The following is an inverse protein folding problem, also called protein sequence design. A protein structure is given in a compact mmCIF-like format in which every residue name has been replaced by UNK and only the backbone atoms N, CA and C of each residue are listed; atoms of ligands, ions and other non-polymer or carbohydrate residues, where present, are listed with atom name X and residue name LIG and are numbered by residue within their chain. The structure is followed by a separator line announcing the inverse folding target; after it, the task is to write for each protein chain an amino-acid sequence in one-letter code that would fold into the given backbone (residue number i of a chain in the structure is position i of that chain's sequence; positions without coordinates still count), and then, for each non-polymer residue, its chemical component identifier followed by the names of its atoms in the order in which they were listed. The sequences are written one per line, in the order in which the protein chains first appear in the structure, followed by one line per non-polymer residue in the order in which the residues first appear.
data_IF_668865993744
#
_entry.id   IF_668865993744
#
_cell.length_a   1.000
_cell.length_b   1.000
_cell.length_c   1.000
_cell.angle_alpha   90.00
_cell.angle_beta   90.00
_cell.angle_gamma   90.00
#
_symmetry.space_group_name_H-M   'P 1'
#
loop_
_entity.id
_entity.type
_entity.pdbx_description
1 polymer ?
#
# COMPACT_ATOMS: atom_id res chain seq x y z
N UNK A 1 -28.21 -21.10 43.07
CA UNK A 1 -28.38 -20.35 41.90
C UNK A 1 -28.20 -18.99 41.78
N UNK A 2 -26.42 -18.63 41.39
CA UNK A 2 -26.51 -16.90 41.24
C UNK A 2 -25.63 -16.92 39.76
N UNK A 3 -26.26 -16.25 39.00
CA UNK A 3 -25.51 -16.26 37.35
C UNK A 3 -24.68 -15.04 37.70
N UNK A 4 -23.68 -14.99 36.91
CA UNK A 4 -22.82 -13.89 37.13
C UNK A 4 -23.08 -13.21 35.54
N UNK A 5 -23.32 -11.86 36.41
CA UNK A 5 -23.62 -10.78 35.35
C UNK A 5 -22.27 -10.62 33.82
N UNK A 6 -23.40 -11.03 32.59
CA UNK A 6 -22.79 -10.77 31.46
C UNK A 6 -21.95 -9.59 31.33
N UNK A 7 -20.95 -9.02 30.25
CA UNK A 7 -20.21 -8.06 30.27
C UNK A 7 -19.55 -6.88 30.79
N UNK A 8 -18.07 -7.67 29.93
CA UNK A 8 -16.40 -6.53 30.33
C UNK A 8 -17.03 -5.30 29.30
N UNK A 9 -16.27 -4.48 29.76
CA UNK A 9 -16.13 -3.66 28.60
C UNK A 9 -15.52 -3.53 28.12
N UNK A 10 -14.85 -3.79 26.33
CA UNK A 10 -14.03 -3.55 25.93
C UNK A 10 -13.89 -2.42 25.63
N UNK A 11 -12.68 -1.83 26.51
CA UNK A 11 -12.09 -0.78 25.73
C UNK A 11 -10.83 -1.08 24.61
N UNK A 12 -10.75 -0.81 23.19
CA UNK A 12 -10.15 -1.44 22.22
C UNK A 12 -8.62 -0.99 22.37
N UNK A 13 -8.22 -1.93 23.06
CA UNK A 13 -6.66 -1.40 23.42
C UNK A 13 -5.92 -1.42 21.98
N UNK A 14 -5.39 0.26 21.34
CA UNK A 14 -4.86 0.94 20.01
C UNK A 14 -3.65 0.41 20.31
N UNK A 15 -3.01 -0.58 19.67
CA UNK A 15 -1.77 -1.34 19.44
C UNK A 15 -0.80 -0.08 18.97
N UNK A 16 -0.46 1.18 19.28
CA UNK A 16 0.45 1.69 18.78
C UNK A 16 2.06 1.28 18.23
N UNK A 17 2.18 1.49 17.11
CA UNK A 17 3.28 0.82 16.16
C UNK A 17 4.41 1.88 17.07
N UNK A 18 5.57 1.15 17.60
CA UNK A 18 7.12 1.67 18.18
C UNK A 18 7.38 3.33 16.99
N UNK A 19 8.02 4.28 17.59
CA UNK A 19 8.55 5.69 17.18
C UNK A 19 9.04 5.35 15.66
N UNK A 20 9.21 5.85 14.75
CA UNK A 20 9.87 5.45 13.78
C UNK A 20 11.37 5.50 13.65
N UNK A 21 12.03 4.62 13.36
CA UNK A 21 13.29 4.51 13.15
C UNK A 21 13.65 5.68 12.56
N UNK A 22 15.46 5.83 12.74
CA UNK A 22 16.23 6.75 12.01
C UNK A 22 15.97 6.31 10.32
N UNK A 23 16.46 6.89 9.28
CA UNK A 23 16.18 6.26 8.38
C UNK A 23 17.51 7.04 7.28
N UNK A 24 18.84 7.81 8.19
CA UNK A 24 19.77 8.48 7.88
C UNK A 24 20.53 7.63 7.17
N UNK A 25 20.62 6.20 7.23
CA UNK A 25 21.82 5.63 6.46
C UNK A 25 21.26 5.63 4.93
N UNK A 26 20.50 5.72 4.29
CA UNK A 26 20.41 6.38 2.71
C UNK A 26 20.06 7.79 2.46
N UNK A 27 20.70 8.09 1.31
CA UNK A 27 19.81 9.39 0.99
C UNK A 27 18.82 9.96 0.73
N UNK A 28 17.96 10.70 0.30
CA UNK A 28 16.62 11.50 -0.42
C UNK A 28 16.66 10.95 -1.60
N UNK A 29 18.04 10.55 -2.45
CA UNK A 29 17.83 9.81 -3.94
C UNK A 29 17.85 8.45 -3.54
N UNK A 30 18.41 7.64 -3.31
CA UNK A 30 18.13 6.62 -2.66
C UNK A 30 16.73 5.91 -1.92
N UNK A 31 16.30 6.90 -1.02
CA UNK A 31 14.73 6.98 -0.59
C UNK A 31 14.15 6.68 -2.06
N UNK A 32 14.55 8.09 -2.70
CA UNK A 32 13.20 8.40 -3.85
C UNK A 32 13.04 7.08 -4.93
N UNK A 33 14.31 6.94 -5.24
CA UNK A 33 14.43 5.71 -6.34
C UNK A 33 13.78 4.38 -5.83
N UNK A 34 13.30 4.17 -4.05
CA UNK A 34 13.05 2.84 -3.92
C UNK A 34 11.25 3.21 -3.86
N UNK A 35 11.22 4.14 -3.58
CA UNK A 35 9.90 4.80 -3.64
C UNK A 35 8.99 4.49 -5.25
N UNK A 36 9.86 5.14 -6.12
CA UNK A 36 9.36 4.78 -7.50
C UNK A 36 9.63 3.42 -7.82
N UNK A 37 10.12 2.74 -7.26
CA UNK A 37 10.50 1.31 -7.90
C UNK A 37 9.25 0.59 -7.83
N UNK A 38 8.73 0.91 -6.03
CA UNK A 38 7.33 0.83 -4.94
C UNK A 38 6.14 1.25 -6.39
N UNK A 39 6.08 2.19 -6.92
CA UNK A 39 4.83 3.00 -7.74
C UNK A 39 5.15 2.20 -8.46
N UNK A 40 6.03 1.62 -9.48
CA UNK A 40 6.66 1.03 -10.71
C UNK A 40 5.64 -0.60 -10.68
N UNK A 41 6.01 -1.43 -9.35
CA UNK A 41 5.84 -2.71 -8.90
C UNK A 41 4.71 -3.02 -8.43
N UNK A 42 3.55 -1.69 -8.25
CA UNK A 42 2.12 -1.40 -7.15
C UNK A 42 1.64 -0.27 -8.08
N UNK A 43 1.13 -0.28 -9.99
CA UNK A 43 1.16 0.51 -9.61
C UNK A 43 -0.84 0.45 -9.66
N UNK A 44 -0.99 1.95 -10.24
CA UNK A 44 -2.75 2.13 -9.66
C UNK A 44 -2.94 1.82 -11.09
N UNK A 45 -4.15 1.03 -11.18
CA UNK A 45 -5.17 0.59 -12.49
C UNK A 45 -6.39 1.76 -12.54
N UNK A 46 -6.21 1.86 -14.01
CA UNK A 46 -7.24 3.16 -14.04
C UNK A 46 -7.96 2.23 -15.90
N UNK A 47 -9.52 2.90 -15.62
CA UNK A 47 -10.34 2.61 -16.83
C UNK A 47 -9.95 3.66 -18.27
N UNK A 48 -9.85 3.82 -19.45
CA UNK A 48 -9.68 4.61 -20.24
C UNK A 48 -10.53 6.10 -20.23
N UNK A 49 -11.44 6.24 -19.86
CA UNK A 49 -12.34 7.34 -19.26
C UNK A 49 -11.77 8.05 -17.88
N UNK A 50 -10.98 7.35 -17.13
CA UNK A 50 -10.20 8.40 -16.03
C UNK A 50 -8.55 7.81 -15.98
N UNK A 51 -7.72 7.11 -16.86
CA UNK A 51 -6.95 7.34 -16.83
C UNK A 51 -6.15 8.41 -16.98
N UNK A 52 -5.51 9.67 -16.09
CA UNK A 52 -4.57 10.29 -15.55
C UNK A 52 -2.94 10.60 -16.16
N UNK A 53 -2.39 9.20 -15.49
CA UNK A 53 -1.06 9.42 -15.83
C UNK A 53 -0.45 7.79 -16.29
N UNK A 54 -0.17 7.80 -17.99
CA UNK A 54 0.21 7.28 -18.63
C UNK A 54 1.18 6.39 -18.61
N UNK A 55 1.87 6.97 -17.60
CA UNK A 55 3.34 6.10 -17.71
C UNK A 55 3.04 5.56 -15.60
N UNK A 56 2.71 6.22 -15.37
CA UNK A 56 2.34 5.44 -13.70
C UNK A 56 0.98 4.20 -13.61
N UNK A 57 -0.19 4.88 -14.55
CA UNK A 57 -1.16 3.93 -14.55
C UNK A 57 -0.99 2.57 -15.25
N UNK A 58 -1.79 1.39 -14.99
CA UNK A 58 -1.97 0.20 -16.07
C UNK A 58 -3.67 0.60 -16.45
N UNK A 59 -3.76 0.85 -17.97
CA UNK A 59 -4.72 1.40 -18.32
C UNK A 59 -5.44 -0.33 -18.81
N UNK A 60 -6.68 -0.30 -18.20
CA UNK A 60 -7.44 -1.85 -18.27
C UNK A 60 -8.77 -0.89 -19.38
N UNK A 61 -9.27 -2.36 -20.32
CA UNK A 61 -10.15 -1.81 -21.47
C UNK A 61 -11.44 -2.06 -20.42
N UNK A 62 -12.61 -1.36 -20.76
CA UNK A 62 -13.70 -1.36 -19.74
C UNK A 62 -14.68 -2.58 -20.17
N UNK A 63 -14.19 -3.23 -20.92
CA UNK A 63 -15.14 -5.03 -20.95
C UNK A 63 -14.32 -5.42 -19.82
N UNK A 64 -12.91 -5.81 -19.76
CA UNK A 64 -12.61 -5.98 -18.31
C UNK A 64 -12.49 -5.35 -16.95
N UNK A 65 -12.92 -4.68 -17.22
CA UNK A 65 -12.89 -3.87 -16.04
C UNK A 65 -14.45 -4.08 -15.41
N UNK A 66 -15.58 -3.75 -16.16
CA UNK A 66 -16.87 -4.72 -16.27
C UNK A 66 -17.21 -6.04 -15.60
N UNK A 67 -16.14 -6.87 -16.46
CA UNK A 67 -16.32 -8.11 -16.12
C UNK A 67 -15.83 -8.17 -14.40
N UNK A 68 -14.39 -7.71 -14.06
CA UNK A 68 -14.28 -7.87 -12.69
C UNK A 68 -14.86 -7.18 -11.49
N UNK A 69 -15.20 -6.36 -11.86
CA UNK A 69 -16.62 -5.75 -11.07
C UNK A 69 -17.80 -6.21 -10.96
N UNK A 70 -18.22 -7.21 -12.09
CA UNK A 70 -19.29 -7.71 -11.98
C UNK A 70 -18.78 -9.49 -11.18
N UNK A 71 -17.88 -9.56 -10.98
CA UNK A 71 -17.11 -10.77 -10.61
C UNK A 71 -17.01 -10.78 -8.97
N UNK A 72 -16.33 -9.34 -8.88
CA UNK A 72 -16.64 -8.68 -6.92
C UNK A 72 -18.05 -8.91 -6.47
N UNK A 73 -18.47 -7.57 -7.14
CA UNK A 73 -20.12 -8.22 -6.58
C UNK A 73 -20.89 -9.41 -6.35
N UNK A 74 -20.44 -10.39 -7.23
CA UNK A 74 -21.20 -11.64 -7.37
C UNK A 74 -20.94 -12.47 -6.04
N UNK A 75 -19.17 -12.83 -5.91
CA UNK A 75 -18.57 -13.32 -5.02
C UNK A 75 -18.53 -12.90 -4.05
N UNK A 76 -18.53 -11.40 -3.29
CA UNK A 76 -18.15 -10.96 -2.23
C UNK A 76 -18.94 -11.06 -1.25
N UNK A 77 -19.42 -11.15 -0.08
CA UNK A 77 -20.61 -10.97 1.12
C UNK A 77 -21.07 -9.74 0.93
N UNK A 78 -19.99 -9.17 1.18
CA UNK A 78 -20.18 -7.45 0.93
C UNK A 78 -19.85 -6.86 0.18
N UNK A 79 -20.45 -6.88 -1.04
CA UNK A 79 -20.21 -6.32 -2.59
C UNK A 79 -19.69 -4.86 -2.40
N UNK A 80 -19.03 -4.61 -3.00
CA UNK A 80 -18.34 -3.03 -3.12
C UNK A 80 -19.36 -2.67 -4.26
N UNK A 81 -19.42 -0.94 -4.14
CA UNK A 81 -20.09 0.07 -5.53
C UNK A 81 -19.16 0.19 -6.25
N UNK A 82 -19.60 0.20 -7.55
CA UNK A 82 -18.52 0.53 -8.34
C UNK A 82 -17.83 1.97 -8.02
N UNK A 83 -17.93 2.94 -7.41
CA UNK A 83 -16.92 3.81 -6.71
C UNK A 83 -16.33 3.50 -5.75
N UNK A 84 -16.37 2.82 -5.07
CA UNK A 84 -15.55 1.99 -3.81
C UNK A 84 -14.07 0.80 -4.81
N UNK A 85 -15.26 0.25 -5.78
CA UNK A 85 -13.86 -0.61 -6.73
C UNK A 85 -12.85 0.04 -7.38
N UNK A 86 -13.46 1.14 -7.99
CA UNK A 86 -12.88 2.05 -8.95
C UNK A 86 -11.71 3.08 -8.21
N UNK A 87 -12.00 3.57 -6.84
CA UNK A 87 -10.84 3.90 -5.72
C UNK A 87 -10.20 2.89 -5.48
N UNK A 88 -10.31 1.84 -5.18
CA UNK A 88 -9.29 0.91 -5.05
C UNK A 88 -8.66 0.33 -5.90
N UNK A 89 -9.12 0.50 -7.50
CA UNK A 89 -8.43 -0.02 -8.25
C UNK A 89 -6.86 1.76 -8.65
N UNK A 90 -7.89 2.61 -8.02
CA UNK A 90 -6.79 4.23 -8.65
C UNK A 90 -5.73 3.80 -7.18
N UNK A 91 -6.21 3.35 -6.13
CA UNK A 91 -4.89 3.34 -5.21
C UNK A 91 -3.95 3.09 -5.34
N UNK A 92 -2.66 4.13 -5.03
CA UNK A 92 -1.21 3.67 -5.12
C UNK A 92 -0.53 3.63 -3.82
N UNK A 93 -0.75 2.29 -3.43
CA UNK A 93 0.46 2.56 -1.90
C UNK A 93 1.41 3.12 -1.86
N UNK A 94 2.26 3.35 -2.78
CA UNK A 94 3.46 4.31 -2.27
C UNK A 94 3.83 5.58 -2.16
N UNK A 95 2.05 6.23 -2.54
CA UNK A 95 1.80 7.62 -1.72
C UNK A 95 1.04 7.65 -0.92
N UNK A 96 0.81 6.42 -0.35
CA UNK A 96 0.38 6.63 1.31
C UNK A 96 1.72 6.79 2.43
N UNK A 97 1.47 7.54 3.07
CA UNK A 97 2.52 7.84 4.42
C UNK A 97 2.29 6.62 5.33
N UNK A 98 1.45 5.96 5.63
CA UNK A 98 1.59 4.50 6.55
C UNK A 98 2.46 3.53 5.68
N UNK A 99 1.95 3.55 3.99
CA UNK A 99 3.12 2.74 3.59
C UNK A 99 4.25 2.72 3.46
N UNK A 100 4.49 3.91 3.37
CA UNK A 100 5.95 4.48 3.31
C UNK A 100 6.35 4.28 4.48
N UNK A 101 5.78 4.40 5.88
CA UNK A 101 6.64 4.33 6.64
C UNK A 101 6.83 2.98 7.57
N UNK A 102 5.59 1.97 6.46
CA UNK A 102 5.91 0.51 6.97
C UNK A 102 7.09 0.09 6.38
N UNK A 103 7.39 0.37 5.25
CA UNK A 103 8.61 0.18 4.37
C UNK A 103 9.90 0.63 4.55
N UNK A 104 9.85 1.93 5.53
CA UNK A 104 11.18 2.36 6.16
C UNK A 104 11.33 1.65 7.27
N UNK A 105 10.71 1.23 8.17
CA UNK A 105 10.24 0.66 9.15
C UNK A 105 11.63 -1.18 8.80
N UNK A 106 10.47 -1.57 7.68
CA UNK A 106 11.07 -2.99 6.89
C UNK A 106 12.77 -2.90 6.67
N UNK A 107 13.29 -1.90 5.99
CA UNK A 107 14.20 -1.58 5.58
C UNK A 107 15.14 -1.18 6.85
N UNK A 108 15.03 -0.16 7.44
CA UNK A 108 15.32 0.21 8.79
C UNK A 108 15.87 -1.26 9.97
N UNK A 109 14.71 -2.22 9.54
CA UNK A 109 15.26 -3.70 10.25
C UNK A 109 15.89 -4.52 9.81
N UNK A 110 16.28 -4.36 8.82
CA UNK A 110 17.88 -5.05 7.74
C UNK A 110 19.19 -4.81 8.93
N UNK A 111 19.58 -5.39 8.71
CA UNK A 111 21.48 -5.92 9.27
C UNK A 111 21.75 -4.74 8.32
N UNK A 112 23.08 -3.64 9.03
CA UNK A 112 23.68 -3.07 8.49
C UNK A 112 24.24 -3.47 7.11
N UNK A 113 25.20 -4.08 6.77
CA UNK A 113 25.66 -4.78 5.48
C UNK A 113 24.51 -4.78 4.38
N UNK A 114 23.32 -5.46 4.94
CA UNK A 114 21.76 -5.29 3.84
C UNK A 114 21.36 -4.03 3.33
N UNK A 115 21.58 -3.12 4.44
CA UNK A 115 21.28 -1.80 3.89
C UNK A 115 22.66 -1.13 2.81
N UNK A 116 23.23 -1.27 3.25
CA UNK A 116 24.14 -0.53 2.44
C UNK A 116 24.63 -1.09 1.36
N UNK A 117 24.60 -2.37 1.08
CA UNK A 117 24.02 -3.23 -0.23
C UNK A 117 22.88 -2.77 -1.11
N UNK A 118 21.56 -2.78 -0.21
CA UNK A 118 20.46 -2.32 -1.23
C UNK A 118 20.70 -1.06 -1.47
N UNK A 119 21.30 0.12 -0.92
CA UNK A 119 21.23 1.54 -1.40
C UNK A 119 22.60 1.85 -2.08
N UNK A 120 23.67 0.89 -2.04
CA UNK A 120 24.27 0.94 -3.43
C UNK A 120 23.17 0.36 -4.56
N UNK A 121 22.57 -0.78 -4.69
CA UNK A 121 21.69 -0.75 -5.53
C UNK A 121 20.55 0.44 -5.93
N UNK A 122 19.98 1.18 -5.40
CA UNK A 122 19.62 2.34 -5.39
C UNK A 122 20.13 3.51 -5.73
N UNK A 123 21.26 3.61 -5.75
CA UNK A 123 22.28 4.40 -5.92
C UNK A 123 22.55 4.12 -7.73
N UNK A 124 22.56 3.02 -7.92
CA UNK A 124 23.20 2.94 -9.42
C UNK A 124 21.45 2.81 -10.24
N UNK A 125 20.77 3.23 -9.87
CA UNK A 125 19.94 3.28 -10.78
C UNK A 125 19.29 4.52 -10.52
N UNK A 126 19.82 5.73 -10.05
CA UNK A 126 19.21 6.95 -10.01
C UNK A 126 19.73 7.93 -11.06
#
# INVERSE_FOLDING_TARGET
MTTLPKTVPGTAVQVQLPALPTSDFWSETQWAVMMSLLEAVLPSISRPSTLSDPTNQVRVPEADYAAALQLAQNTMKKPPSEEKFQEYLAHNPAKEPKFVESITRTVAALAPAAQRQLGGVMSSLA
#
